data_IF_507455203473
#
_entry.id   IF_507455203473
#
_cell.length_a   1.000
_cell.length_b   1.000
_cell.length_c   1.000
_cell.angle_alpha   90.00
_cell.angle_beta   90.00
_cell.angle_gamma   90.00
#
_symmetry.space_group_name_H-M   'P 1'
#
loop_
_entity.id
_entity.type
_entity.pdbx_description
1 polymer ?
#
# COMPACT_ATOMS: atom_id res chain seq x y z
N UNK A 1 12.37 -20.91 11.62
CA UNK A 1 10.78 -20.26 12.02
C UNK A 1 11.45 -19.32 10.59
N UNK A 2 10.34 -19.30 9.27
CA UNK A 2 10.77 -18.65 8.20
C UNK A 2 9.87 -17.50 8.72
N UNK A 3 10.49 -16.27 8.36
CA UNK A 3 9.73 -14.72 8.29
C UNK A 3 8.95 -14.07 7.41
N UNK A 4 7.88 -14.21 7.91
CA UNK A 4 6.74 -13.48 7.03
C UNK A 4 7.20 -12.28 6.95
N UNK A 5 7.31 -11.98 5.43
CA UNK A 5 7.23 -10.66 4.85
C UNK A 5 5.86 -9.91 4.12
N UNK A 6 5.47 -9.25 4.24
CA UNK A 6 4.34 -8.32 3.86
C UNK A 6 4.71 -7.15 2.94
N UNK A 7 4.09 -7.11 1.86
CA UNK A 7 4.59 -5.73 0.61
C UNK A 7 3.17 -5.18 1.04
N UNK A 8 3.09 -3.79 1.29
CA UNK A 8 1.56 -3.25 0.87
C UNK A 8 1.96 -1.90 -0.37
N UNK A 9 1.56 -1.65 -1.36
CA UNK A 9 1.71 -1.09 -2.23
C UNK A 9 0.51 -0.26 -2.98
N UNK A 10 0.60 1.06 -2.69
CA UNK A 10 -0.96 2.16 -3.12
C UNK A 10 -0.14 2.80 -4.47
N UNK A 11 -0.77 2.00 -5.35
CA UNK A 11 0.18 2.41 -6.84
C UNK A 11 -0.67 4.00 -7.29
N UNK A 12 0.06 4.67 -8.34
CA UNK A 12 -0.02 5.81 -9.01
C UNK A 12 0.39 5.73 -10.80
N UNK A 13 -0.41 6.12 -11.16
CA UNK A 13 -0.16 6.12 -12.88
C UNK A 13 1.15 7.50 -13.08
N UNK A 14 0.54 9.05 -12.26
CA UNK A 14 0.94 10.23 -12.90
C UNK A 14 1.18 10.55 -11.58
N UNK A 15 0.94 10.21 -10.22
CA UNK A 15 1.16 10.88 -9.02
C UNK A 15 1.83 10.03 -8.10
N UNK A 16 1.84 9.73 -6.81
CA UNK A 16 2.36 9.43 -5.98
C UNK A 16 1.84 7.54 -5.37
N UNK A 17 3.24 6.86 -5.87
CA UNK A 17 3.30 5.41 -5.43
C UNK A 17 3.95 5.58 -4.17
N UNK A 18 3.14 4.40 -2.81
CA UNK A 18 3.71 4.18 -1.99
C UNK A 18 3.92 2.74 -1.59
N UNK A 19 5.13 2.45 -0.75
CA UNK A 19 5.16 1.31 -0.68
C UNK A 19 5.97 0.86 0.46
N UNK A 20 5.02 -0.02 1.66
CA UNK A 20 5.42 -0.45 2.76
C UNK A 20 5.99 -2.47 2.99
N UNK A 21 7.04 -2.33 3.83
CA UNK A 21 7.52 -3.35 3.99
C UNK A 21 7.34 -4.13 5.66
N UNK A 22 6.31 -4.83 5.50
CA UNK A 22 6.52 -5.82 6.66
C UNK A 22 7.59 -6.64 7.24
N UNK A 23 8.17 -6.75 8.25
CA UNK A 23 8.46 -8.22 8.62
C UNK A 23 8.22 -8.78 10.02
N UNK A 24 7.66 -10.01 10.34
CA UNK A 24 6.92 -10.30 11.55
C UNK A 24 5.98 -9.13 11.93
N UNK A 25 5.15 -8.89 11.06
CA UNK A 25 4.06 -7.86 11.44
C UNK A 25 4.84 -6.54 12.08
N UNK A 26 5.64 -6.18 11.63
CA UNK A 26 6.39 -5.15 12.24
C UNK A 26 6.91 -4.14 10.56
N UNK A 27 6.81 -2.60 11.08
CA UNK A 27 6.94 -2.24 9.83
C UNK A 27 8.60 -1.69 9.90
N UNK A 28 9.27 -2.33 8.69
CA UNK A 28 10.81 -2.32 8.73
C UNK A 28 10.95 -1.31 7.51
N UNK A 29 10.15 -0.92 6.59
CA UNK A 29 10.98 -0.13 5.86
C UNK A 29 9.37 0.77 4.96
N UNK A 30 9.22 1.73 4.47
CA UNK A 30 8.91 2.54 4.12
C UNK A 30 8.91 3.53 3.05
N UNK A 31 8.35 3.75 1.78
CA UNK A 31 8.74 4.70 0.42
C UNK A 31 8.05 5.02 -0.24
N UNK A 32 8.03 6.65 -0.72
CA UNK A 32 7.38 7.09 -1.70
C UNK A 32 7.98 7.64 -3.03
N UNK A 33 7.38 7.25 -3.68
CA UNK A 33 7.70 8.05 -4.98
C UNK A 33 6.62 8.83 -5.79
N UNK A 34 7.26 10.10 -6.34
CA UNK A 34 6.31 11.26 -7.04
C UNK A 34 6.28 10.92 -8.57
N UNK A 35 5.85 10.79 -9.28
CA UNK A 35 6.13 10.84 -10.58
C UNK A 35 5.09 11.50 -12.13
N UNK A 36 5.21 11.79 -12.94
CA UNK A 36 4.04 11.95 -13.79
C UNK A 36 3.67 10.49 -14.76
N UNK A 37 4.65 9.55 -15.15
CA UNK A 37 4.97 8.56 -15.83
C UNK A 37 4.75 7.57 -15.08
N UNK A 38 4.06 6.45 -16.06
CA UNK A 38 3.63 4.69 -15.07
C UNK A 38 4.72 4.20 -15.06
N UNK A 39 6.05 4.44 -16.23
CA UNK A 39 6.66 3.37 -16.18
C UNK A 39 8.22 3.71 -15.18
N UNK A 40 8.43 4.80 -14.60
CA UNK A 40 8.74 5.35 -13.72
C UNK A 40 8.39 4.55 -12.63
N UNK A 41 7.17 4.52 -11.99
CA UNK A 41 6.61 4.00 -11.09
C UNK A 41 6.58 2.43 -11.23
N UNK A 42 6.38 2.17 -12.52
CA UNK A 42 7.00 0.49 -12.65
C UNK A 42 8.04 0.20 -12.50
N UNK A 43 9.33 0.96 -12.83
CA UNK A 43 10.50 0.94 -12.45
C UNK A 43 10.86 1.00 -10.96
N UNK A 44 10.14 2.15 -10.35
CA UNK A 44 10.45 2.12 -9.15
C UNK A 44 10.12 0.83 -8.14
N UNK A 45 9.22 0.43 -8.63
CA UNK A 45 8.25 -0.48 -7.71
C UNK A 45 9.01 -2.00 -7.96
N UNK A 46 9.56 -1.73 -9.37
CA UNK A 46 10.05 -3.57 -9.58
C UNK A 46 11.91 -3.24 -8.79
N UNK A 47 12.03 -2.61 -9.03
CA UNK A 47 13.66 -2.15 -8.66
C UNK A 47 13.31 -2.27 -7.20
N UNK A 48 12.64 -1.56 -6.06
CA UNK A 48 11.78 -2.08 -4.75
C UNK A 48 11.92 -3.74 -4.33
N UNK A 49 11.29 -4.12 -5.18
CA UNK A 49 10.97 -5.86 -5.10
C UNK A 49 12.17 -6.53 -5.43
N UNK A 50 13.23 -5.90 -6.22
CA UNK A 50 14.07 -6.94 -6.63
C UNK A 50 15.50 -6.60 -5.76
N UNK A 51 15.26 -5.59 -4.69
CA UNK A 51 16.13 -5.10 -3.49
C UNK A 51 16.85 -5.94 -2.90
N UNK A 52 17.97 -6.77 -2.81
CA UNK A 52 18.40 -8.08 -2.21
C UNK A 52 18.86 -7.70 -0.82
N UNK A 53 19.24 -6.68 -0.66
CA UNK A 53 19.66 -5.78 1.20
C UNK A 53 18.26 -5.92 1.90
N UNK A 54 17.02 -5.76 1.47
CA UNK A 54 15.51 -5.59 2.36
C UNK A 54 15.63 -7.51 2.11
N UNK A 55 15.60 -8.10 1.00
CA UNK A 55 14.87 -9.26 0.57
C UNK A 55 15.39 -10.31 0.66
N UNK A 56 16.92 -10.34 0.64
CA UNK A 56 17.29 -11.53 0.05
C UNK A 56 17.30 -11.71 -1.52
N UNK A 57 18.16 -12.79 -1.99
CA UNK A 57 17.52 -13.39 -3.20
C UNK A 57 16.50 -14.49 -3.20
N UNK A 58 15.62 -13.58 -3.74
CA UNK A 58 14.24 -13.84 -3.41
C UNK A 58 14.02 -14.24 -4.91
N UNK A 59 14.13 -13.60 -5.58
CA UNK A 59 13.45 -14.07 -7.32
C UNK A 59 14.11 -15.37 -7.94
N UNK A 60 14.16 -16.19 -7.02
CA UNK A 60 15.28 -17.34 -8.02
C UNK A 60 14.29 -18.66 -7.73
N UNK A 61 13.60 -18.71 -6.22
CA UNK A 61 12.64 -20.19 -6.64
C UNK A 61 11.35 -20.55 -5.90
N UNK A 62 10.17 -19.96 -6.51
CA UNK A 62 8.98 -20.24 -5.63
C UNK A 62 8.81 -20.12 -4.40
N UNK A 63 9.25 -19.06 -3.63
CA UNK A 63 9.01 -18.87 -2.17
C UNK A 63 7.57 -17.75 -1.95
N UNK A 64 6.56 -18.07 -2.44
CA UNK A 64 5.35 -17.60 -2.22
C UNK A 64 4.47 -17.44 -1.14
N UNK A 65 4.94 -18.49 -0.45
CA UNK A 65 5.12 -18.64 1.52
C UNK A 65 5.96 -17.86 2.22
N UNK A 66 6.64 -17.17 1.89
CA UNK A 66 7.41 -16.09 2.65
C UNK A 66 7.71 -15.30 2.45
N UNK A 67 6.17 -14.33 1.02
CA UNK A 67 6.26 -13.25 0.81
C UNK A 67 5.05 -12.89 0.22
N UNK A 68 4.38 -12.15 0.84
CA UNK A 68 2.86 -11.25 0.43
C UNK A 68 2.54 -10.37 -0.23
N UNK A 69 3.02 -9.71 -1.17
CA UNK A 69 2.73 -8.60 -1.92
C UNK A 69 1.47 -8.41 -2.45
N UNK A 70 0.85 -7.00 -1.80
CA UNK A 70 -0.40 -6.69 -2.09
C UNK A 70 -0.31 -5.08 -3.18
N UNK A 71 -1.09 -4.96 -3.75
CA UNK A 71 -1.24 -3.96 -4.67
C UNK A 71 -2.71 -3.48 -5.05
N UNK A 72 -2.90 -2.26 -4.57
CA UNK A 72 -4.48 -1.69 -4.78
C UNK A 72 -4.86 -2.19 -6.35
N UNK A 73 -5.86 -2.12 -6.66
CA UNK A 73 -6.44 -2.16 -8.18
C UNK A 73 -7.38 -0.92 -8.06
N UNK A 74 -6.92 0.31 -7.52
CA UNK A 74 -7.73 1.36 -7.85
C UNK A 74 -8.26 1.95 -9.41
N UNK A 75 -8.87 1.40 -10.10
CA UNK A 75 -9.95 1.43 -11.25
C UNK A 75 -10.74 2.61 -10.79
N UNK A 76 -10.33 3.49 -11.28
CA UNK A 76 -11.76 4.63 -11.68
C UNK A 76 -13.14 4.18 -11.93
N UNK A 77 -13.86 4.20 -11.10
CA UNK A 77 -15.57 3.84 -11.83
C UNK A 77 -15.96 4.42 -12.80
N UNK A 78 -15.64 5.70 -12.99
CA UNK A 78 -16.09 6.62 -13.95
C UNK A 78 -15.58 6.29 -15.47
N UNK A 79 -16.18 6.23 -16.29
CA UNK A 79 -15.73 6.05 -17.90
C UNK A 79 -15.48 7.06 -18.39
N UNK A 80 -14.95 8.39 -18.11
CA UNK A 80 -14.34 9.14 -19.06
C UNK A 80 -13.04 8.59 -18.94
N UNK A 81 -12.27 8.29 -20.03
CA UNK A 81 -10.87 8.09 -20.26
C UNK A 81 -10.03 9.22 -20.36
N UNK A 82 -9.69 9.17 -19.29
CA UNK A 82 -8.18 9.98 -18.36
C UNK A 82 -7.36 9.84 -18.50
N UNK A 83 -6.08 9.87 -19.20
CA UNK A 83 -4.40 9.68 -19.30
C UNK A 83 -4.53 9.21 -17.66
N UNK A 84 -4.81 9.27 -16.74
CA UNK A 84 -4.13 8.92 -15.19
C UNK A 84 -4.93 7.48 -15.27
N UNK A 85 -6.19 7.22 -15.55
CA UNK A 85 -7.02 6.08 -15.49
C UNK A 85 -5.63 4.86 -16.66
N UNK A 86 -5.83 5.67 -18.19
CA UNK A 86 -5.39 4.86 -18.44
C UNK A 86 -3.45 4.38 -18.02
N UNK A 87 -2.60 5.20 -18.19
CA UNK A 87 -1.66 5.23 -17.30
C UNK A 87 -1.50 4.09 -15.69
N UNK A 88 -2.62 4.63 -14.72
CA UNK A 88 -2.65 3.35 -13.60
C UNK A 88 -3.12 1.74 -14.93
N UNK A 89 -3.97 2.11 -15.29
CA UNK A 89 -4.03 0.77 -16.22
C UNK A 89 -2.80 0.13 -16.79
N UNK A 90 -1.95 0.79 -17.23
CA UNK A 90 -0.85 -0.12 -18.38
C UNK A 90 0.08 -0.41 -16.76
N UNK A 91 0.22 0.54 -15.76
CA UNK A 91 1.23 -0.08 -14.94
C UNK A 91 0.47 -1.35 -13.75
N UNK A 92 -0.64 -1.09 -13.58
CA UNK A 92 -1.47 -2.85 -13.18
C UNK A 92 -1.20 -3.61 -13.88
N UNK A 93 -1.55 -3.29 -15.12
CA UNK A 93 -1.42 -4.51 -16.31
C UNK A 93 -0.03 -4.77 -16.46
N UNK A 94 0.80 -4.28 -16.39
CA UNK A 94 2.43 -4.39 -16.50
C UNK A 94 2.52 -5.08 -15.03
N UNK A 95 2.76 -5.18 -14.25
CA UNK A 95 2.72 -5.52 -12.96
C UNK A 95 1.86 -6.99 -12.74
N UNK A 96 0.84 -6.91 -13.31
CA UNK A 96 -0.39 -8.12 -13.02
C UNK A 96 0.81 -9.26 -13.84
N UNK A 97 1.65 -8.98 -15.16
CA UNK A 97 2.39 -9.90 -15.99
C UNK A 97 4.05 -10.74 -14.61
N UNK A 98 4.18 -10.56 -13.46
CA UNK A 98 4.93 -10.71 -12.14
C UNK A 98 4.52 -12.01 -11.59
N UNK A 99 3.11 -12.16 -11.82
CA UNK A 99 2.39 -13.29 -11.59
C UNK A 99 2.64 -13.72 -10.09
N UNK A 100 3.31 -13.09 -9.43
CA UNK A 100 3.40 -13.09 -7.69
C UNK A 100 2.77 -11.86 -6.94
N UNK A 101 2.23 -10.89 -7.82
CA UNK A 101 1.62 -10.20 -6.99
C UNK A 101 0.44 -9.91 -6.55
N UNK A 102 -0.62 -9.84 -5.70
CA UNK A 102 -1.96 -9.98 -5.39
C UNK A 102 -2.58 -8.43 -5.20
N UNK A 103 -3.82 -8.76 -6.37
CA UNK A 103 -4.55 -7.44 -5.87
C UNK A 103 -5.62 -7.35 -5.24
N UNK A 104 -5.94 -6.11 -4.57
CA UNK A 104 -6.34 -5.69 -3.44
C UNK A 104 -7.59 -5.02 -4.39
N UNK A 105 -8.94 -5.11 -3.33
CA UNK A 105 -10.07 -3.90 -4.29
C UNK A 105 -9.57 -2.62 -3.26
N UNK A 106 -10.28 -1.40 -3.86
CA UNK A 106 -9.94 -0.10 -2.79
C UNK A 106 -11.06 -0.08 -2.20
N UNK A 107 -12.42 -0.76 -2.73
CA UNK A 107 -13.09 -0.84 -1.34
C UNK A 107 -12.66 -1.33 0.10
N UNK A 108 -11.50 -1.72 0.17
CA UNK A 108 -10.87 -2.63 1.72
C UNK A 108 -10.35 -1.20 2.53
N UNK A 109 -9.23 -0.54 1.49
CA UNK A 109 -9.05 1.02 2.17
C UNK A 109 -9.99 1.96 2.67
N UNK A 110 -10.77 2.25 1.27
CA UNK A 110 -12.27 2.99 1.68
C UNK A 110 -12.45 2.63 2.66
N UNK A 111 -12.94 1.50 3.05
CA UNK A 111 -14.19 0.88 4.59
C UNK A 111 -13.07 1.19 5.49
N UNK A 112 -11.82 0.60 5.87
CA UNK A 112 -11.05 1.30 6.78
C UNK A 112 -11.21 2.84 7.14
N UNK A 113 -10.86 3.48 6.11
CA UNK A 113 -10.42 5.27 6.17
C UNK A 113 -12.07 5.62 6.82
N UNK A 114 -13.01 5.34 5.65
CA UNK A 114 -14.30 5.84 6.18
C UNK A 114 -15.34 5.24 7.98
N UNK A 115 -14.73 4.43 8.30
CA UNK A 115 -14.76 3.63 9.48
C UNK A 115 -14.06 4.32 10.80
N UNK A 116 -13.06 4.66 10.44
CA UNK A 116 -11.99 5.40 11.57
C UNK A 116 -12.48 6.82 11.64
N UNK A 117 -12.55 7.80 10.44
CA UNK A 117 -13.00 8.92 10.36
C UNK A 117 -13.98 9.18 10.88
N UNK A 118 -15.28 8.40 10.38
CA UNK A 118 -16.83 8.94 10.53
C UNK A 118 -16.87 8.48 11.98
N UNK A 119 -16.19 7.18 12.63
CA UNK A 119 -16.61 6.96 13.64
C UNK A 119 -15.51 7.64 15.18
N UNK A 120 -14.53 8.61 14.82
CA UNK A 120 -13.54 9.86 15.45
C UNK A 120 -14.77 11.07 15.52
N UNK A 121 -15.68 11.32 15.06
CA UNK A 121 -16.22 12.47 14.58
C UNK A 121 -17.08 12.54 16.43
N UNK A 122 -17.57 11.12 16.85
CA UNK A 122 -18.49 10.90 17.87
C UNK A 122 -17.26 11.04 19.07
N UNK A 123 -16.25 11.03 19.13
CA UNK A 123 -15.46 10.53 20.11
C UNK A 123 -14.52 11.78 20.45
N UNK A 124 -14.43 13.04 20.05
CA UNK A 124 -13.39 14.10 20.42
C UNK A 124 -12.57 14.04 20.94
N UNK A 125 -11.42 14.43 20.79
CA UNK A 125 -10.09 14.06 21.48
C UNK A 125 -9.38 13.00 21.49
N UNK A 126 -10.47 11.86 21.21
CA UNK A 126 -9.85 10.24 21.56
C UNK A 126 -8.98 9.95 20.11
N UNK A 127 -8.27 9.00 20.09
CA UNK A 127 -7.03 8.45 19.39
C UNK A 127 -7.79 7.08 18.45
N UNK A 128 -8.02 7.18 17.51
CA UNK A 128 -8.44 5.75 17.05
C UNK A 128 -7.44 4.89 16.56
N UNK A 129 -7.48 3.92 16.59
CA UNK A 129 -5.90 2.97 16.23
C UNK A 129 -6.23 1.87 15.07
N UNK A 130 -6.09 1.36 14.29
CA UNK A 130 -6.65 0.61 13.08
C UNK A 130 -6.32 -1.04 13.71
N UNK A 131 -6.95 -1.54 13.79
CA UNK A 131 -6.94 -2.98 14.80
C UNK A 131 -6.08 -4.11 14.16
N UNK A 132 -6.03 -3.87 13.00
CA UNK A 132 -4.45 -5.09 12.24
C UNK A 132 -3.24 -3.98 12.39
N UNK A 133 -3.16 -2.74 12.38
CA UNK A 133 -1.79 -1.74 12.76
C UNK A 133 -2.12 -0.65 14.19
N UNK A 134 -2.08 -1.26 15.16
CA UNK A 134 -2.46 -0.39 16.23
C UNK A 134 -1.53 1.06 16.74
N UNK A 135 -0.55 1.09 15.50
CA UNK A 135 0.40 2.33 15.56
C UNK A 135 0.08 3.11 14.22
N UNK A 136 -0.81 2.79 13.76
CA UNK A 136 -1.57 3.47 12.20
C UNK A 136 -2.52 4.15 13.15
N UNK A 137 -2.76 5.80 13.77
CA UNK A 137 -3.86 6.12 14.23
C UNK A 137 -4.47 7.45 13.38
N UNK A 138 -5.54 7.69 14.20
CA UNK A 138 -6.20 8.56 13.36
C UNK A 138 -7.05 9.42 14.87
N UNK A 139 -6.73 10.96 14.79
CA UNK A 139 -7.96 11.47 15.35
C UNK A 139 -8.71 12.63 14.59
N UNK A 140 -10.26 13.00 15.14
CA UNK A 140 -11.17 13.77 14.18
C UNK A 140 -10.57 14.99 13.77
N UNK A 141 -10.43 15.26 12.65
CA UNK A 141 -10.01 16.81 12.48
C UNK A 141 -8.56 16.75 12.42
N UNK A 142 -8.00 15.65 12.47
CA UNK A 142 -6.10 15.66 12.71
C UNK A 142 -5.60 15.01 11.07
N UNK A 143 -4.51 15.04 10.72
CA UNK A 143 -3.91 14.14 10.29
C UNK A 143 -3.25 12.62 10.80
N UNK A 144 -3.89 11.65 9.67
CA UNK A 144 -2.81 10.48 9.94
C UNK A 144 -1.66 10.34 10.61
N UNK A 145 -1.51 9.12 11.46
CA UNK A 145 -0.08 8.71 11.75
C UNK A 145 0.47 7.20 12.09
N UNK A 146 1.45 7.44 11.92
CA UNK A 146 2.01 6.12 12.19
C UNK A 146 3.42 6.28 13.10
N UNK A 147 3.36 5.65 14.48
CA UNK A 147 4.32 5.26 15.19
C UNK A 147 4.38 7.41 16.22
N UNK A 148 2.87 7.38 15.88
CA UNK A 148 3.06 9.03 16.67
C UNK A 148 3.38 9.97 15.77
N UNK A 149 3.87 9.61 14.60
CA UNK A 149 4.64 11.05 13.11
C UNK A 149 3.38 10.88 12.18
N UNK A 150 3.36 12.09 12.01
CA UNK A 150 2.56 12.49 10.65
C UNK A 150 2.59 11.94 9.32
N UNK A 151 2.10 10.92 8.72
CA UNK A 151 2.16 10.31 7.24
C UNK A 151 1.19 11.01 6.21
N UNK A 152 1.56 10.55 4.94
CA UNK A 152 0.53 11.07 4.05
C UNK A 152 -0.51 9.95 4.36
N UNK A 153 -1.54 9.88 2.83
CA UNK A 153 -2.84 9.20 2.96
C UNK A 153 -1.83 8.29 1.98
N UNK A 154 -0.84 8.34 0.88
CA UNK A 154 -0.62 7.26 0.44
C UNK A 154 0.04 5.97 1.30
N UNK A 155 0.87 6.36 2.04
CA UNK A 155 1.61 5.61 2.99
C UNK A 155 0.31 4.92 4.07
N UNK A 156 -0.47 5.77 4.34
CA UNK A 156 -1.19 5.30 5.35
C UNK A 156 -2.56 3.92 4.20
N UNK A 157 -2.37 4.22 3.24
CA UNK A 157 -3.50 3.33 2.18
C UNK A 157 -2.54 2.23 1.92
N UNK A 158 -1.15 2.26 2.02
CA UNK A 158 -0.20 1.06 1.64
C UNK A 158 0.09 0.41 3.10
N UNK A 159 0.10 0.79 3.65
CA UNK A 159 0.03 0.25 5.43
C UNK A 159 -1.57 -0.55 5.81
N UNK A 160 -2.52 -0.30 5.23
CA UNK A 160 -3.67 -0.92 5.45
C UNK A 160 -3.74 -2.14 4.27
N UNK A 161 -3.43 -1.66 3.03
CA UNK A 161 -3.18 -2.89 2.14
C UNK A 161 -1.94 -4.18 2.35
N UNK A 162 -1.13 -3.79 3.12
CA UNK A 162 0.27 -4.50 3.53
C UNK A 162 -0.46 -5.18 4.66
N UNK A 163 -2.05 -5.39 5.43
CA UNK A 163 -2.41 -5.95 6.47
C UNK A 163 -3.86 -6.07 5.74
N UNK A 164 -4.10 -6.48 4.77
CA UNK A 164 -5.26 -7.05 4.53
C UNK A 164 -5.25 -8.87 5.19
N UNK A 165 -5.91 -9.22 5.26
CA UNK A 165 -6.95 -10.78 5.25
C UNK A 165 -7.66 -10.76 4.49
N UNK A 166 -7.47 -11.89 4.08
CA UNK A 166 -8.71 -12.28 2.95
C UNK A 166 -9.90 -13.12 3.91
#
# INVERSE_FOLDING_TARGET
>A
MSQLIKIGIDPSGTGTTAIVVYKNNKLIDKQEFTNKGWKEHYEFIINYLKNEKLFGKILSNNHKLEYLIFIENCLYTNANGSKDRDDLLKLLGSLETQGYIATISPKHTKSVVKNMENLSKYNDGYIWKYEKDVNLTYQYGKSWKYNNEKISNHLRDAIIIANYES
#
